data_IF_921975046243
#
_entry.id   IF_921975046243
#
_cell.length_a   1.000
_cell.length_b   1.000
_cell.length_c   1.000
_cell.angle_alpha   90.00
_cell.angle_beta   90.00
_cell.angle_gamma   90.00
#
_symmetry.space_group_name_H-M   'P 1'
#
loop_
_entity.id
_entity.type
_entity.pdbx_description
1 polymer ?
#
# COMPACT_ATOMS: atom_id res chain seq x y z
N UNK A 1 3.29 -9.80 4.18
CA UNK A 1 3.84 -10.42 3.22
C UNK A 1 5.05 -8.74 3.51
N UNK A 2 6.45 -9.77 3.60
CA UNK A 2 7.76 -8.93 3.48
C UNK A 2 8.30 -9.54 2.47
N UNK A 3 8.26 -8.10 1.66
CA UNK A 3 8.72 -7.90 0.18
C UNK A 3 9.97 -7.01 0.34
N UNK A 4 11.08 -7.56 -0.35
CA UNK A 4 12.08 -6.76 -0.40
C UNK A 4 12.16 -5.89 -1.60
N UNK A 5 11.81 -6.76 -2.89
CA UNK A 5 11.52 -6.18 -4.17
C UNK A 5 10.47 -4.91 -4.52
N UNK A 6 9.98 -4.06 -2.69
CA UNK A 6 8.79 -3.41 -2.95
C UNK A 6 9.42 -2.19 -3.01
N UNK A 7 9.46 -0.85 -3.43
CA UNK A 7 10.00 0.11 -2.96
C UNK A 7 9.56 0.91 -2.21
N UNK A 8 8.28 0.48 -1.45
CA UNK A 8 7.06 1.10 -0.07
C UNK A 8 6.56 0.40 0.22
N UNK A 9 6.02 0.50 1.14
CA UNK A 9 5.18 -0.52 1.66
C UNK A 9 4.00 -0.38 1.34
N UNK A 10 2.87 -1.04 1.30
CA UNK A 10 1.66 -0.85 0.81
C UNK A 10 0.72 -1.60 1.74
N UNK A 11 -0.93 -1.25 1.43
CA UNK A 11 -1.81 -1.98 1.81
C UNK A 11 -2.51 -2.24 0.82
N UNK A 12 -3.90 -2.82 0.82
CA UNK A 12 -4.55 -3.45 -0.09
C UNK A 12 -6.09 -2.69 0.35
N UNK A 13 -6.50 -2.48 -0.98
CA UNK A 13 -7.68 -1.32 -0.71
C UNK A 13 -9.06 -1.71 -0.33
N UNK A 14 -9.24 -3.05 -0.22
CA UNK A 14 -10.38 -3.56 0.20
C UNK A 14 -9.95 -3.51 1.65
N UNK A 15 -8.71 -4.05 2.27
CA UNK A 15 -8.94 -4.29 3.53
C UNK A 15 -8.90 -2.96 4.50
N UNK A 16 -8.36 -1.88 4.13
CA UNK A 16 -8.67 -0.31 4.59
C UNK A 16 -10.53 0.32 4.41
N UNK A 17 -11.03 -0.25 2.85
CA UNK A 17 -12.13 -0.02 3.06
C UNK A 17 -12.96 -0.77 4.44
N UNK A 18 -12.65 -2.47 4.36
CA UNK A 18 -13.26 -3.13 5.20
C UNK A 18 -12.49 -2.70 6.90
N UNK A 19 -11.67 -2.28 7.06
CA UNK A 19 -11.00 -1.76 8.68
C UNK A 19 -11.85 -0.28 9.14
N UNK A 20 -12.24 0.27 7.66
CA UNK A 20 -12.74 1.44 7.28
C UNK A 20 -11.48 2.37 8.26
N UNK A 21 -9.82 2.77 7.94
CA UNK A 21 -9.26 3.43 7.74
C UNK A 21 -9.67 4.73 7.22
N UNK A 22 -8.71 5.47 8.13
CA UNK A 22 -8.95 7.00 7.13
C UNK A 22 -7.33 6.91 6.60
N UNK A 23 -7.76 7.42 5.09
CA UNK A 23 -6.69 7.82 3.70
C UNK A 23 -6.79 9.01 3.50
N UNK A 24 -5.56 9.73 3.58
CA UNK A 24 -4.95 10.80 2.98
C UNK A 24 -4.60 10.86 1.46
N UNK A 25 -5.13 11.45 0.92
CA UNK A 25 -5.20 11.47 -0.59
C UNK A 25 -3.84 12.89 -0.59
N UNK A 26 -3.02 12.06 -1.73
CA UNK A 26 -1.71 13.36 -2.13
C UNK A 26 -2.23 13.92 -3.92
N UNK A 27 -1.51 15.37 -3.48
CA UNK A 27 -2.09 16.14 -4.16
C UNK A 27 -1.27 15.64 -5.71
N UNK A 28 -0.52 14.61 -6.04
CA UNK A 28 -0.03 14.38 -7.45
C UNK A 28 -0.14 12.43 -7.42
N UNK A 29 -1.24 11.88 -8.09
CA UNK A 29 -0.71 10.28 -7.71
C UNK A 29 0.79 10.42 -8.43
N UNK A 30 1.07 8.56 -7.81
CA UNK A 30 2.28 8.30 -8.46
C UNK A 30 1.71 7.24 -9.00
N UNK A 31 2.64 6.80 -10.50
CA UNK A 31 2.04 6.08 -11.21
C UNK A 31 2.99 5.01 -11.09
N UNK A 32 2.59 3.49 -10.78
CA UNK A 32 3.07 2.04 -10.23
C UNK A 32 3.35 1.01 -11.45
N UNK A 33 4.45 1.00 -11.60
CA UNK A 33 4.68 -0.17 -12.87
C UNK A 33 5.45 -1.56 -12.70
N UNK A 34 5.06 -2.16 -12.90
CA UNK A 34 5.46 -4.09 -12.79
C UNK A 34 6.81 -4.30 -13.10
N UNK A 35 7.36 -4.98 -12.69
CA UNK A 35 8.58 -5.46 -13.47
C UNK A 35 9.21 -5.29 -14.61
N UNK A 36 7.73 -5.69 -15.63
CA UNK A 36 8.15 -5.32 -16.67
C UNK A 36 8.06 -3.96 -17.69
N UNK A 37 7.72 -2.89 -16.87
CA UNK A 37 7.52 -1.68 -17.30
C UNK A 37 6.85 -1.32 -17.84
N UNK A 38 5.48 -2.48 -17.52
CA UNK A 38 4.17 -1.80 -18.05
C UNK A 38 3.58 -1.15 -16.75
N UNK A 39 2.61 -0.50 -17.45
CA UNK A 39 1.09 0.51 -15.83
C UNK A 39 0.65 -0.62 -15.13
N UNK A 40 0.90 -0.38 -13.92
CA UNK A 40 0.09 -1.42 -12.96
C UNK A 40 -1.40 -1.23 -13.53
N UNK A 41 -2.32 -1.96 -13.55
CA UNK A 41 -3.43 -2.70 -14.04
C UNK A 41 -4.73 -1.33 -13.21
N UNK A 42 -3.96 -1.81 -12.07
CA UNK A 42 -4.76 -0.74 -10.75
C UNK A 42 -4.51 0.43 -10.33
N UNK A 43 -3.64 0.96 -11.34
CA UNK A 43 -3.63 2.48 -11.78
C UNK A 43 -2.63 2.90 -10.41
N UNK A 44 -2.48 4.28 -10.50
CA UNK A 44 -1.36 5.20 -9.74
C UNK A 44 -2.19 4.72 -8.55
N UNK A 45 -0.89 5.02 -7.96
CA UNK A 45 -1.16 5.75 -6.13
C UNK A 45 -1.48 7.21 -5.68
N UNK A 46 -2.85 7.07 -5.27
CA UNK A 46 -3.61 7.93 -4.85
C UNK A 46 -3.66 8.61 -3.24
N UNK A 47 -3.70 7.53 -2.46
CA UNK A 47 -4.16 8.22 -0.98
C UNK A 47 -2.74 6.96 -0.25
N UNK A 48 -2.42 7.42 0.94
CA UNK A 48 -2.06 6.33 1.82
C UNK A 48 -3.18 6.67 3.34
N UNK A 49 -2.63 5.49 3.80
CA UNK A 49 -3.19 5.36 4.95
C UNK A 49 -1.38 5.76 6.49
N UNK A 50 -2.04 6.11 7.69
CA UNK A 50 -0.76 5.75 8.26
C UNK A 50 -1.27 5.22 9.33
N UNK A 51 -0.63 4.19 9.81
CA UNK A 51 -1.31 3.41 10.99
C UNK A 51 0.17 3.32 12.01
N UNK A 52 0.10 2.83 13.46
CA UNK A 52 1.20 2.41 14.19
C UNK A 52 0.93 1.02 14.14
N UNK A 53 2.31 0.13 13.47
CA UNK A 53 2.68 -1.24 13.56
C UNK A 53 3.47 -1.66 15.36
N UNK A 54 3.42 -2.73 15.40
CA UNK A 54 4.00 -3.15 16.81
C UNK A 54 4.32 -4.42 15.83
N UNK A 55 5.79 -4.73 16.00
CA UNK A 55 6.99 -6.01 15.31
C UNK A 55 7.64 -6.57 16.98
N UNK A 56 7.19 -7.17 17.51
CA UNK A 56 8.07 -8.07 18.33
C UNK A 56 8.78 -7.29 19.91
N UNK A 57 7.50 -6.03 19.89
CA UNK A 57 7.82 -4.73 20.90
C UNK A 57 8.43 -3.24 20.43
N UNK A 58 8.78 -3.85 18.94
CA UNK A 58 9.16 -2.86 18.11
C UNK A 58 7.62 -1.76 17.54
N UNK A 59 7.42 -0.30 17.96
CA UNK A 59 6.30 0.09 17.57
C UNK A 59 7.09 1.36 16.65
N UNK A 60 6.23 0.95 15.31
CA UNK A 60 6.88 2.68 14.44
C UNK A 60 5.19 2.76 13.60
N UNK A 61 5.42 4.25 13.22
CA UNK A 61 4.56 5.34 12.54
C UNK A 61 5.04 5.16 11.26
N UNK A 62 3.96 3.51 10.36
CA UNK A 62 4.26 3.37 9.00
C UNK A 62 3.71 3.76 8.11
N UNK A 63 3.39 4.66 6.89
CA UNK A 63 2.46 4.89 5.87
C UNK A 63 2.66 4.22 4.88
N UNK A 64 1.48 3.69 4.75
CA UNK A 64 1.51 2.59 3.52
C UNK A 64 0.81 3.16 2.13
N UNK A 65 0.98 2.74 1.48
CA UNK A 65 0.21 3.31 -0.18
C UNK A 65 -0.98 2.25 -0.45
N UNK A 66 -2.12 3.07 -0.13
CA UNK A 66 -3.51 2.44 -0.84
C UNK A 66 -3.55 1.84 -2.12
N UNK A 67 -2.90 0.45 -2.60
CA UNK A 67 -2.81 -0.12 -3.97
C UNK A 67 -3.90 -1.36 -3.50
N UNK A 68 -4.38 -1.76 -5.28
CA UNK A 68 -5.02 -3.47 -4.49
C UNK A 68 -4.05 -4.29 -5.31
N UNK A 69 -3.80 -4.96 -4.42
CA UNK A 69 -2.40 -5.60 -4.04
C UNK A 69 -2.86 -7.14 -5.04
N UNK A 70 -4.10 -7.47 -5.68
CA UNK A 70 -4.81 -8.66 -6.57
C UNK A 70 -4.79 -9.75 -5.16
N UNK A 71 -5.63 -10.81 -5.74
CA UNK A 71 -6.08 -11.64 -5.23
C UNK A 71 -4.12 -12.83 -4.65
N UNK A 72 -4.00 -12.16 -3.83
CA UNK A 72 -2.80 -13.50 -3.22
C UNK A 72 -3.44 -13.95 -2.13
N UNK A 73 -4.29 -15.62 -3.09
CA UNK A 73 -4.21 -16.70 -2.54
C UNK A 73 -2.73 -17.50 -2.47
N UNK A 74 -2.00 -16.95 -1.59
CA UNK A 74 -1.07 -17.70 -0.67
C UNK A 74 -1.16 -19.29 -0.69
#
# INVERSE_FOLDING_TARGET
LLDSGCTWSCIDSQFVKDKRYETRKIPRPIPVYNADGTLNKNGAINEFVILLMEIDGHVEKIHLAVTNLGNGNV
#
